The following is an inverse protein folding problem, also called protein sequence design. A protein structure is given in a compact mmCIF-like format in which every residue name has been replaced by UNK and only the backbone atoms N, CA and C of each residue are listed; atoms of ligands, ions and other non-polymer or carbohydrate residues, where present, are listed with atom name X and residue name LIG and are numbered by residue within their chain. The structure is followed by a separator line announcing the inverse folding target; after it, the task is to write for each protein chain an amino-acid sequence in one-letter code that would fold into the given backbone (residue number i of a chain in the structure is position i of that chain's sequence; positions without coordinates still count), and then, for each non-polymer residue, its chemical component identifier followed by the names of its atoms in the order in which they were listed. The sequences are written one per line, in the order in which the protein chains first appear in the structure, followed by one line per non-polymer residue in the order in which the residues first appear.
data_IF_324210512237
#
_entry.id   IF_324210512237
#
_cell.length_a   1.000
_cell.length_b   1.000
_cell.length_c   1.000
_cell.angle_alpha   90.00
_cell.angle_beta   90.00
_cell.angle_gamma   90.00
#
_symmetry.space_group_name_H-M   'P 1'
#
loop_
_entity.id
_entity.type
_entity.pdbx_description
1 polymer ?
#
# COMPACT_ATOMS: atom_id res chain seq x y z
N UNK A 1 -19.59 -10.64 -12.29
CA UNK A 1 -18.87 -9.33 -11.32
C UNK A 1 -17.70 -8.32 -11.41
N UNK A 2 -18.40 -7.53 -11.60
CA UNK A 2 -17.35 -6.43 -12.30
C UNK A 2 -16.89 -6.04 -11.08
N UNK A 3 -15.58 -6.06 -10.64
CA UNK A 3 -15.02 -4.69 -9.56
C UNK A 3 -13.57 -4.39 -10.22
N UNK A 4 -13.67 -3.36 -11.73
CA UNK A 4 -12.99 -2.68 -11.75
C UNK A 4 -12.40 -1.43 -11.02
N UNK A 5 -11.85 -2.10 -9.71
CA UNK A 5 -11.77 -0.68 -8.52
C UNK A 5 -10.12 -1.96 -7.85
N UNK A 6 -9.69 -1.12 -7.75
CA UNK A 6 -8.05 -1.53 -7.07
C UNK A 6 -8.79 -2.21 -5.90
N UNK A 7 -7.93 -3.88 -5.78
CA UNK A 7 -7.88 -4.53 -5.15
C UNK A 7 -7.00 -4.25 -4.06
N UNK A 8 -7.34 -3.68 -3.21
CA UNK A 8 -6.37 -3.22 -1.75
C UNK A 8 -6.44 -4.47 -1.11
N UNK A 9 -6.78 -5.23 -0.91
CA UNK A 9 -6.00 -6.28 -0.31
C UNK A 9 -5.03 -7.08 -1.27
N UNK A 10 -5.04 -7.20 -2.38
CA UNK A 10 -4.04 -7.92 -3.29
C UNK A 10 -2.87 -6.88 -3.19
N UNK A 11 -3.18 -5.96 -2.98
CA UNK A 11 -2.10 -4.77 -2.94
C UNK A 11 -0.89 -5.02 -1.36
N UNK A 12 -2.12 -5.23 -0.15
CA UNK A 12 -1.16 -5.26 1.00
C UNK A 12 -0.83 -6.67 0.77
N UNK A 13 -1.47 -7.37 0.14
CA UNK A 13 -0.74 -8.80 0.38
C UNK A 13 0.34 -8.65 -0.49
N UNK A 14 0.65 -8.31 -1.39
CA UNK A 14 1.45 -8.82 -2.37
C UNK A 14 3.21 -7.94 -1.71
N UNK A 15 2.88 -6.47 -1.01
CA UNK A 15 3.53 -5.60 -0.27
C UNK A 15 4.15 -6.64 1.05
N UNK A 16 3.25 -7.38 1.55
CA UNK A 16 3.83 -8.26 3.10
C UNK A 16 4.87 -9.32 2.52
N UNK A 17 4.38 -9.98 1.10
CA UNK A 17 4.87 -11.52 0.87
C UNK A 17 5.96 -10.53 0.20
N UNK A 18 6.33 -9.84 -0.89
CA UNK A 18 7.40 -9.56 -1.42
C UNK A 18 8.53 -8.21 -0.89
N UNK A 19 8.00 -7.68 -0.17
CA UNK A 19 8.58 -6.44 0.56
C UNK A 19 8.39 -6.56 2.03
N UNK A 20 7.44 -7.45 2.67
CA UNK A 20 7.83 -7.79 4.28
C UNK A 20 7.00 -6.78 5.04
N UNK A 21 6.06 -6.26 4.28
CA UNK A 21 5.67 -4.91 4.97
C UNK A 21 4.17 -5.82 5.57
N UNK A 22 3.72 -6.28 6.66
CA UNK A 22 2.60 -7.00 6.95
C UNK A 22 1.95 -6.08 7.97
N UNK A 23 1.17 -5.16 7.54
CA UNK A 23 0.55 -4.09 7.93
C UNK A 23 -0.63 -5.19 9.34
N UNK A 24 -0.75 -4.03 10.69
CA UNK A 24 -1.78 -5.23 11.36
C UNK A 24 -2.86 -4.78 10.06
N UNK A 25 -3.85 -5.61 11.20
CA UNK A 25 -5.42 -5.83 10.13
C UNK A 25 -6.07 -4.79 10.46
N UNK A 26 -6.23 -4.03 11.56
CA UNK A 26 -6.68 -2.17 11.81
C UNK A 26 -6.12 -1.35 10.68
N UNK A 27 -4.78 -1.50 10.77
CA UNK A 27 -4.51 -0.46 9.77
C UNK A 27 -5.10 -1.17 7.96
N UNK A 28 -4.94 -2.09 7.70
CA UNK A 28 -5.29 -3.08 6.64
C UNK A 28 -6.57 -2.18 6.22
N UNK A 29 -7.45 -2.59 7.26
CA UNK A 29 -8.88 -2.07 7.43
C UNK A 29 -9.05 -0.58 7.11
N UNK A 30 -8.46 0.20 7.88
CA UNK A 30 -8.35 1.42 7.74
C UNK A 30 -8.04 1.81 6.12
N UNK A 31 -6.83 1.32 5.33
CA UNK A 31 -6.57 1.52 3.99
C UNK A 31 -7.73 1.14 3.15
N UNK A 32 -8.73 -0.06 3.44
CA UNK A 32 -9.28 -0.56 2.65
C UNK A 32 -10.57 0.57 2.53
N UNK A 33 -11.23 0.90 3.84
CA UNK A 33 -12.53 2.14 4.06
C UNK A 33 -12.07 3.31 3.93
N UNK A 34 -10.86 3.48 3.79
CA UNK A 34 -10.60 5.01 3.12
C UNK A 34 -9.05 4.46 2.62
N UNK A 35 -9.30 4.81 1.09
CA UNK A 35 -7.72 4.07 0.43
C UNK A 35 -7.40 5.87 -0.06
N UNK A 36 -6.23 6.29 0.43
CA UNK A 36 -5.89 7.47 -0.53
C UNK A 36 -6.15 7.59 -1.93
N UNK A 37 -6.35 8.50 -2.41
CA UNK A 37 -6.46 8.51 -4.17
C UNK A 37 -5.11 9.06 -4.63
N UNK A 38 -4.29 9.26 -3.98
CA UNK A 38 -2.09 9.61 -4.19
C UNK A 38 -1.79 8.48 -3.43
N UNK A 39 -0.92 8.01 -4.55
CA UNK A 39 0.16 7.14 -4.56
C UNK A 39 1.26 7.27 -3.57
N UNK A 40 1.86 8.78 -3.49
CA UNK A 40 2.36 8.83 -2.44
C UNK A 40 1.62 8.69 -0.79
N UNK A 41 0.78 9.15 -0.92
CA UNK A 41 0.24 9.13 0.37
C UNK A 41 -0.58 7.99 0.70
N UNK A 42 -0.82 6.79 -0.15
CA UNK A 42 -0.71 5.54 0.17
C UNK A 42 0.40 4.60 0.74
N UNK A 43 1.43 5.25 0.00
CA UNK A 43 2.77 4.71 0.24
C UNK A 43 3.48 5.12 1.94
N UNK A 44 3.34 6.18 2.12
CA UNK A 44 3.32 6.87 3.60
C UNK A 44 2.17 5.95 4.51
N UNK A 45 1.46 6.39 4.52
CA UNK A 45 0.14 4.99 5.30
C UNK A 45 0.31 3.66 5.62
N UNK A 46 1.33 3.01 4.44
CA UNK A 46 1.50 1.88 4.28
C UNK A 46 3.10 1.82 5.32
N UNK A 47 4.01 2.74 5.36
CA UNK A 47 5.36 3.09 5.99
C UNK A 47 4.73 3.23 7.69
N UNK A 48 3.72 3.92 7.81
CA UNK A 48 3.35 4.35 9.51
C UNK A 48 2.24 3.26 9.46
N UNK A 49 1.59 2.63 9.14
CA UNK A 49 0.75 1.02 9.67
C UNK A 49 1.76 0.23 10.00
N UNK A 50 2.98 -0.03 9.32
CA UNK A 50 4.03 -0.94 9.82
C UNK A 50 4.63 -0.67 10.64
N UNK A 51 4.49 0.72 10.84
CA UNK A 51 5.65 1.37 12.20
C UNK A 51 6.77 1.50 11.54
N UNK A 52 7.32 1.99 9.96
CA UNK A 52 8.53 1.91 9.97
C UNK A 52 8.31 3.63 9.45
N UNK A 53 9.58 4.59 9.79
CA UNK A 53 9.56 5.80 9.03
C UNK A 53 10.04 5.67 7.27
N UNK A 54 9.06 6.45 6.97
CA UNK A 54 8.75 6.85 5.20
C UNK A 54 9.77 7.38 4.53
N UNK A 55 10.66 8.37 5.35
CA UNK A 55 12.17 8.81 5.05
C UNK A 55 13.38 8.14 5.06
N UNK A 56 13.36 6.90 6.11
CA UNK A 56 14.45 5.84 6.59
C UNK A 56 14.67 5.70 5.30
N UNK A 57 14.22 4.94 4.59
CA UNK A 57 15.10 4.11 3.25
C UNK A 57 13.80 4.59 2.27
N UNK A 58 14.43 5.58 1.13
CA UNK A 58 14.40 6.05 0.07
C UNK A 58 13.92 4.64 -0.84
N UNK A 59 15.15 4.47 -0.94
CA UNK A 59 15.06 3.14 -2.05
C UNK A 59 13.78 2.13 -2.03
N UNK A 60 13.80 1.88 -0.88
CA UNK A 60 11.97 0.77 -0.13
C UNK A 60 10.86 1.48 -0.60
N UNK A 61 10.87 2.94 -0.37
CA UNK A 61 9.59 3.58 -0.31
C UNK A 61 9.20 3.94 -1.81
N UNK A 62 10.55 4.00 -2.67
CA UNK A 62 10.03 4.02 -4.36
C UNK A 62 9.40 2.80 -4.82
N UNK A 63 9.92 1.66 -4.48
CA UNK A 63 9.77 -0.18 -4.48
C UNK A 63 8.47 0.25 -4.27
N UNK A 64 7.98 0.21 -3.12
CA UNK A 64 6.19 0.08 -2.44
C UNK A 64 5.58 1.06 -3.47
N UNK A 65 5.92 2.92 -3.33
CA UNK A 65 5.20 3.38 -4.18
C UNK A 65 5.13 2.86 -6.14
N UNK A 66 5.80 1.79 -6.61
CA UNK A 66 5.60 1.74 -7.74
C UNK A 66 4.79 0.47 -8.16
N UNK A 67 4.96 -0.40 -6.44
CA UNK A 67 3.96 -1.48 -6.54
C UNK A 67 2.62 -0.90 -6.73
N UNK A 68 2.42 -0.08 -5.55
CA UNK A 68 1.21 1.13 -5.58
C UNK A 68 0.51 1.80 -6.50
N UNK A 69 1.26 2.28 -7.60
CA UNK A 69 1.10 2.73 -8.73
C UNK A 69 0.28 2.05 -9.84
N UNK A 70 1.23 0.45 -10.16
CA UNK A 70 0.87 -0.24 -10.85
C UNK A 70 -0.72 -0.97 -10.53
N UNK A 71 -0.95 -0.63 -9.55
CA UNK A 71 -1.99 -1.51 -8.79
C UNK A 71 -3.33 -0.25 -8.95
N UNK A 72 -2.65 1.18 -8.91
CA UNK A 72 -3.74 2.19 -8.93
C UNK A 72 -3.76 2.54 -10.72
N UNK A 73 -3.09 2.28 -11.41
CA UNK A 73 -3.12 2.72 -13.28
C UNK A 73 -4.60 1.64 -13.53
N UNK A 74 -5.31 0.44 -12.94
CA UNK A 74 -6.08 -0.41 -13.29
C UNK A 74 -7.74 -0.08 -12.85
N UNK A 75 -6.99 1.80 -12.52
CA UNK A 75 -8.63 1.97 -12.29
C UNK A 75 -9.39 2.56 -13.70
#
# INVERSE_FOLDING_TARGET
MSADGVDITALLDNLCVELGFCLPLDERSKLRASSPTDVDSFTDAVFVGEGMDPYEDKSLRELVRQKVMRAFQHR
#
